data_IF_380044408123
#
_entry.id   IF_380044408123
#
_cell.length_a   1.000
_cell.length_b   1.000
_cell.length_c   1.000
_cell.angle_alpha   90.00
_cell.angle_beta   90.00
_cell.angle_gamma   90.00
#
_symmetry.space_group_name_H-M   'P 1'
#
loop_
_entity.id
_entity.type
_entity.pdbx_description
1 polymer ?
#
# COMPACT_ATOMS: atom_id res chain seq x y z
N UNK A 1 2.83 -10.56 11.52
CA UNK A 1 3.43 -10.33 11.03
C UNK A 1 3.01 -9.29 10.18
N UNK A 2 3.35 -9.00 9.22
CA UNK A 2 2.73 -7.56 8.03
C UNK A 2 3.82 -7.48 6.59
N UNK A 3 3.28 -7.08 6.10
CA UNK A 3 3.83 -6.12 4.71
C UNK A 3 4.25 -5.15 5.00
N UNK A 4 5.39 -4.79 4.96
CA UNK A 4 6.75 -3.29 4.62
C UNK A 4 7.05 -3.33 3.02
N UNK A 5 6.22 -2.11 3.16
CA UNK A 5 5.67 -1.81 1.69
C UNK A 5 6.59 -0.04 1.27
N UNK A 6 7.75 -0.20 -0.14
CA UNK A 6 8.02 1.12 -0.06
C UNK A 6 8.06 1.22 -1.32
N UNK A 7 8.22 2.24 -1.92
CA UNK A 7 8.46 2.75 -2.88
C UNK A 7 9.46 3.54 -3.24
N UNK A 8 10.57 3.02 -4.22
CA UNK A 8 11.84 3.15 -4.90
C UNK A 8 11.93 3.93 -5.74
N UNK A 9 13.26 4.81 -5.72
CA UNK A 9 13.29 5.95 -7.52
C UNK A 9 14.23 4.54 -8.32
N UNK A 10 13.89 4.27 -9.10
CA UNK A 10 13.82 3.37 -9.96
C UNK A 10 16.00 3.40 -10.66
N UNK A 11 16.05 4.65 -10.58
CA UNK A 11 17.58 5.24 -11.30
C UNK A 11 18.59 4.54 -9.36
N UNK A 12 18.24 5.34 -8.47
CA UNK A 12 18.45 5.02 -7.67
C UNK A 12 18.64 3.51 -6.52
N UNK A 13 17.31 3.25 -6.80
CA UNK A 13 16.67 2.03 -5.74
C UNK A 13 17.02 2.60 -4.10
N UNK A 14 16.89 3.83 -4.27
CA UNK A 14 16.76 4.33 -2.62
C UNK A 14 15.43 4.68 -2.51
N UNK A 15 14.94 4.90 -1.16
CA UNK A 15 13.35 4.98 -1.23
C UNK A 15 12.84 6.15 -1.36
N UNK A 16 11.95 6.72 -1.58
CA UNK A 16 11.67 8.20 -2.22
C UNK A 16 11.29 8.79 -0.71
N UNK A 17 11.09 10.02 -0.66
CA UNK A 17 10.94 10.78 -0.13
C UNK A 17 10.11 11.63 -0.64
N UNK A 18 9.46 12.08 -0.10
CA UNK A 18 8.54 13.33 -0.47
C UNK A 18 8.56 14.20 0.83
N UNK A 19 8.44 15.23 -0.14
CA UNK A 19 8.74 16.64 0.76
C UNK A 19 7.73 17.01 1.90
N UNK A 20 6.82 16.67 1.98
CA UNK A 20 5.75 16.41 3.03
C UNK A 20 5.37 15.66 3.38
N UNK A 21 5.38 15.56 4.77
CA UNK A 21 5.26 14.13 5.40
C UNK A 21 3.96 14.15 5.72
N UNK A 22 3.38 12.70 5.36
CA UNK A 22 2.42 11.76 5.09
C UNK A 22 1.84 11.37 6.34
N UNK A 23 0.67 11.10 6.62
CA UNK A 23 0.15 10.10 7.72
C UNK A 23 -0.81 9.35 7.63
N UNK A 24 -0.15 8.32 6.87
CA UNK A 24 -0.48 6.96 6.11
C UNK A 24 -0.57 6.36 7.68
N UNK A 25 -1.35 5.80 8.55
CA UNK A 25 -0.96 4.56 9.57
C UNK A 25 -1.28 3.33 8.78
N UNK A 26 -0.84 2.10 9.10
CA UNK A 26 -0.52 0.74 9.27
C UNK A 26 -0.41 0.43 10.56
N UNK A 27 0.02 -0.93 10.18
CA UNK A 27 0.37 -2.12 11.70
C UNK A 27 1.27 -1.47 12.84
N UNK A 28 2.51 -0.79 11.93
CA UNK A 28 3.64 0.05 12.58
C UNK A 28 3.45 1.42 11.46
N UNK A 29 4.12 1.73 12.91
CA UNK A 29 3.99 3.94 11.50
C UNK A 29 4.95 4.63 13.02
N UNK A 30 4.91 5.79 11.81
CA UNK A 30 6.28 6.61 12.58
C UNK A 30 5.25 7.77 13.20
N UNK A 31 5.24 7.80 14.55
CA UNK A 31 4.50 8.30 15.23
C UNK A 31 4.89 10.17 14.85
N UNK A 32 3.73 10.82 14.53
CA UNK A 32 4.29 12.13 13.71
C UNK A 32 3.94 12.25 12.38
N UNK A 33 3.98 10.89 11.54
CA UNK A 33 3.86 11.09 9.66
C UNK A 33 5.50 10.75 10.05
N UNK A 34 5.42 10.05 8.34
CA UNK A 34 7.52 9.87 7.87
C UNK A 34 7.21 10.74 6.55
N UNK A 35 8.41 11.20 5.18
CA UNK A 35 8.38 11.41 4.47
C UNK A 35 8.68 10.22 3.20
N UNK A 36 8.93 9.64 4.09
CA UNK A 36 9.32 8.06 3.33
C UNK A 36 8.47 7.37 2.80
N UNK A 37 8.14 6.78 1.16
CA UNK A 37 7.46 6.11 0.77
C UNK A 37 7.06 4.97 0.93
N UNK A 38 6.63 5.20 2.59
CA UNK A 38 6.74 3.75 3.19
C UNK A 38 5.18 3.62 3.85
N UNK A 39 5.06 2.10 3.65
CA UNK A 39 3.48 1.73 4.67
C UNK A 39 3.64 0.60 5.02
N UNK A 40 3.65 0.17 6.15
CA UNK A 40 3.06 -1.11 7.28
C UNK A 40 1.55 -1.57 7.04
N UNK A 41 1.30 -2.64 6.20
CA UNK A 41 -0.46 -3.19 5.94
C UNK A 41 0.20 -5.26 7.18
N UNK A 42 -0.81 -5.08 7.65
CA UNK A 42 -0.90 -6.24 8.24
C UNK A 42 -1.14 -7.49 7.41
N UNK A 43 -0.57 -8.50 7.60
CA UNK A 43 -0.89 -9.66 6.97
C UNK A 43 -2.12 -10.64 6.93
N UNK A 44 -2.98 -9.86 7.83
CA UNK A 44 -4.60 -10.37 8.07
C UNK A 44 -5.19 -10.04 6.48
N UNK A 45 -5.21 -8.63 5.70
CA UNK A 45 -5.90 -8.31 4.92
C UNK A 45 -5.15 -9.33 3.92
N UNK A 46 -4.60 -10.38 3.46
CA UNK A 46 -3.90 -10.49 2.43
C UNK A 46 -4.94 -11.26 1.71
N UNK A 47 -6.03 -12.39 2.56
CA UNK A 47 -6.76 -12.99 1.66
C UNK A 47 -7.80 -11.88 0.89
N UNK A 48 -8.08 -10.81 1.17
CA UNK A 48 -9.36 -9.80 0.29
C UNK A 48 -7.74 -9.81 -1.07
N UNK A 49 -6.66 -9.09 -0.67
CA UNK A 49 -5.72 -9.07 -1.15
C UNK A 49 -5.70 -10.17 -2.98
N UNK A 50 -5.58 -11.55 -2.44
CA UNK A 50 -5.44 -12.52 -3.19
C UNK A 50 -7.01 -12.22 -4.18
N UNK A 51 -8.07 -12.19 -3.35
CA UNK A 51 -9.55 -12.52 -4.56
C UNK A 51 -9.26 -10.71 -5.47
N UNK A 52 -8.69 -9.37 -4.86
CA UNK A 52 -8.96 -8.34 -5.88
C UNK A 52 -7.93 -8.22 -6.37
N UNK A 53 -6.60 -8.44 -6.22
CA UNK A 53 -5.31 -8.01 -7.08
C UNK A 53 -4.82 -9.06 -7.51
N UNK A 54 -4.48 -10.30 -7.32
CA UNK A 54 -3.90 -11.39 -7.82
C UNK A 54 -3.69 -12.84 -6.59
N UNK A 55 -4.73 -13.57 -7.65
CA UNK A 55 -4.98 -14.86 -6.83
C UNK A 55 -3.77 -15.84 -5.81
N UNK A 56 -2.62 -15.57 -6.59
CA UNK A 56 -1.10 -16.02 -6.27
C UNK A 56 -0.27 -15.22 -5.22
N UNK A 57 -0.35 -13.90 -5.22
CA UNK A 57 1.06 -13.19 -4.92
C UNK A 57 -0.17 -12.26 -4.27
N UNK A 58 -1.21 -12.16 -4.18
CA UNK A 58 -1.99 -10.88 -3.70
C UNK A 58 -1.57 -9.63 -3.69
N UNK A 59 -1.40 -8.67 -2.39
CA UNK A 59 -0.60 -7.61 -2.46
C UNK A 59 0.74 -7.84 -3.10
N UNK A 60 1.27 -8.76 -3.13
CA UNK A 60 2.65 -8.91 -3.40
C UNK A 60 3.33 -8.22 -5.04
N UNK A 61 2.23 -8.62 -5.40
CA UNK A 61 1.94 -8.47 -7.09
C UNK A 61 2.36 -7.26 -7.57
N UNK A 62 2.26 -5.85 -6.88
CA UNK A 62 2.89 -4.92 -6.89
C UNK A 62 4.22 -4.63 -6.75
N UNK A 63 4.98 -5.73 -6.31
CA UNK A 63 6.60 -5.57 -6.31
C UNK A 63 7.23 -6.22 -7.71
N UNK A 64 8.09 -5.14 -7.98
CA UNK A 64 8.81 -4.47 -8.82
C UNK A 64 8.08 -4.01 -10.06
N UNK A 65 6.79 -3.45 -9.70
CA UNK A 65 5.91 -2.54 -10.77
C UNK A 65 6.27 -0.81 -9.99
N UNK A 66 5.38 -0.36 -11.22
CA UNK A 66 5.90 1.25 -11.33
C UNK A 66 4.75 1.28 -10.55
N UNK A 67 4.47 2.74 -10.06
CA UNK A 67 3.19 2.89 -9.44
C UNK A 67 2.17 3.20 -10.71
N UNK A 68 2.70 3.79 -11.61
CA UNK A 68 1.65 3.89 -13.03
C UNK A 68 1.10 2.88 -13.40
N UNK A 69 1.40 1.25 -13.27
CA UNK A 69 1.17 -0.41 -13.22
C UNK A 69 0.34 -0.45 -12.43
N UNK A 70 0.73 -0.13 -11.04
CA UNK A 70 -0.20 -0.70 -10.04
C UNK A 70 -1.35 0.24 -10.09
N UNK A 71 -1.26 1.59 -9.94
CA UNK A 71 -2.71 2.38 -9.80
C UNK A 71 -3.86 2.03 -10.58
N UNK A 72 -4.23 1.46 -11.74
CA UNK A 72 -5.72 1.03 -11.97
C UNK A 72 -5.80 -0.23 -11.45
N UNK A 73 -4.97 -1.25 -10.83
CA UNK A 73 -5.25 -2.14 -10.07
C UNK A 73 -5.44 -2.39 -8.72
N UNK A 74 -4.91 -1.60 -8.16
CA UNK A 74 -5.22 -0.80 -6.82
C UNK A 74 -6.67 -0.07 -6.49
N UNK A 75 -6.45 0.80 -7.06
CA UNK A 75 -7.90 1.75 -7.55
C UNK A 75 -9.21 0.59 -7.54
N UNK A 76 -9.41 -0.08 -8.58
CA UNK A 76 -9.83 -1.80 -9.08
C UNK A 76 -10.42 -2.67 -7.20
N UNK A 77 -9.41 -2.54 -6.82
CA UNK A 77 -9.22 -3.60 -5.79
C UNK A 77 -9.90 -2.80 -4.46
N UNK A 78 -9.03 -1.65 -4.45
CA UNK A 78 -10.19 -0.42 -3.44
C UNK A 78 -11.73 -0.46 -3.39
N UNK A 79 -12.05 0.04 -5.00
CA UNK A 79 -13.26 0.33 -4.81
C UNK A 79 -14.29 -1.53 -5.31
N UNK A 80 -13.48 -2.03 -5.14
CA UNK A 80 -14.27 -3.70 -4.88
C UNK A 80 -14.26 -4.24 -3.11
N UNK A 81 -13.33 -3.80 -2.75
CA UNK A 81 -13.49 -3.74 -0.89
C UNK A 81 -14.30 -2.70 -0.50
N UNK A 82 -14.52 -1.55 -0.68
CA UNK A 82 -14.85 -0.20 0.01
C UNK A 82 -14.08 0.17 1.14
N UNK A 83 -13.79 1.04 1.29
CA UNK A 83 -12.80 2.08 2.69
C UNK A 83 -13.64 2.23 4.05
N UNK A 84 -14.64 1.75 4.04
CA UNK A 84 -15.71 1.51 5.18
C UNK A 84 -15.03 0.35 6.52
N UNK A 85 -14.16 1.50 6.88
CA UNK A 85 -13.10 0.58 8.21
C UNK A 85 -14.12 0.36 9.23
N UNK A 86 -12.90 0.02 10.15
CA UNK A 86 -13.87 -0.48 11.48
C UNK A 86 -13.05 0.44 12.86
N UNK A 87 -13.23 -0.04 13.97
CA UNK A 87 -12.76 0.67 14.81
C UNK A 87 -11.47 -0.03 15.41
N UNK A 88 -11.63 -1.07 14.72
CA UNK A 88 -10.23 -2.00 15.27
C UNK A 88 -9.61 -2.73 14.07
N UNK A 89 -8.22 -1.70 13.75
CA UNK A 89 -7.41 -1.95 12.09
C UNK A 89 -7.23 -3.34 11.69
N UNK A 90 -6.48 -4.12 13.18
CA UNK A 90 -6.78 -5.83 12.79
C UNK A 90 -7.88 -6.37 12.77
N UNK A 91 -8.69 -6.18 12.73
CA UNK A 91 -10.07 -6.58 12.11
C UNK A 91 -10.18 -7.26 10.42
N UNK A 92 -10.07 -8.49 10.22
CA UNK A 92 -10.19 -8.76 8.94
C UNK A 92 -11.74 -8.35 8.30
N UNK A 93 -11.79 -7.33 7.82
CA UNK A 93 -13.04 -6.60 7.11
C UNK A 93 -12.26 -6.16 5.90
N UNK A 94 -13.00 -6.02 4.83
CA UNK A 94 -12.97 -5.68 3.58
C UNK A 94 -12.69 -4.31 3.61
N UNK A 95 -13.48 -3.50 4.22
CA UNK A 95 -13.42 -2.36 4.02
C UNK A 95 -12.11 -2.10 4.88
N UNK A 96 -11.37 -2.31 6.11
CA UNK A 96 -10.40 -2.09 6.50
C UNK A 96 -8.85 -2.58 5.66
N UNK A 97 -9.15 -3.17 4.80
CA UNK A 97 -8.30 -4.05 3.76
C UNK A 97 -7.99 -2.81 2.31
N UNK A 98 -9.39 -2.60 1.46
CA UNK A 98 -9.48 -1.48 1.09
C UNK A 98 -8.84 0.09 1.42
N UNK A 99 -9.45 0.21 2.25
CA UNK A 99 -9.06 1.67 3.55
C UNK A 99 -7.33 1.92 3.07
N UNK A 100 -6.88 0.65 3.63
CA UNK A 100 -4.96 0.46 3.28
C UNK A 100 -4.86 0.77 2.26
N UNK A 101 -5.39 0.49 1.02
CA UNK A 101 -5.08 0.53 -0.42
C UNK A 101 -5.08 2.28 -0.74
N UNK A 102 -5.46 3.08 0.22
CA UNK A 102 -5.52 4.46 0.00
C UNK A 102 -4.13 5.24 0.08
N UNK A 103 -2.94 4.79 1.08
CA UNK A 103 -2.23 5.01 1.24
C UNK A 103 -1.09 4.66 0.08
N UNK A 104 -1.07 3.76 -0.21
CA UNK A 104 -0.34 2.86 -1.67
C UNK A 104 -0.91 3.50 -3.41
N UNK A 105 -2.45 4.29 -2.93
CA UNK A 105 -2.21 4.23 -4.20
C UNK A 105 -2.37 5.93 -4.34
N UNK A 106 -1.98 6.93 -3.02
CA UNK A 106 -1.71 8.38 -3.30
C UNK A 106 0.08 8.36 -3.81
N UNK A 107 1.03 6.99 -2.98
CA UNK A 107 1.96 6.98 -3.63
C UNK A 107 1.92 6.94 -5.06
N UNK A 108 1.14 5.74 -5.67
CA UNK A 108 0.85 5.46 -7.09
C UNK A 108 1.05 6.77 -7.58
N UNK A 109 0.09 8.06 -7.23
CA UNK A 109 0.04 8.92 -8.16
C UNK A 109 0.72 10.39 -7.79
N UNK A 110 1.84 10.74 -6.74
CA UNK A 110 2.45 11.13 -6.65
C UNK A 110 3.76 10.48 -7.31
N UNK A 111 4.28 9.64 -7.27
CA UNK A 111 5.21 8.88 -8.11
C UNK A 111 5.04 8.05 -9.14
N UNK A 112 4.29 7.89 -10.23
CA UNK A 112 3.98 7.21 -11.29
C UNK A 112 5.23 6.25 -11.66
N UNK A 113 6.35 6.78 -11.67
CA UNK A 113 7.79 6.27 -12.15
C UNK A 113 8.53 5.22 -10.76
N UNK A 114 7.96 5.67 -9.30
CA UNK A 114 8.36 4.67 -9.09
C UNK A 114 7.77 3.51 -8.69
N UNK A 115 8.97 2.79 -8.10
CA UNK A 115 9.16 1.28 -8.55
C UNK A 115 8.62 0.59 -6.88
N UNK A 116 7.71 -0.25 -6.73
CA UNK A 116 7.34 -0.94 -5.06
C UNK A 116 8.39 -2.17 -4.83
N UNK A 117 8.95 -1.75 -3.89
CA UNK A 117 9.65 -3.33 -3.21
C UNK A 117 8.68 -3.56 -2.12
N UNK A 118 9.10 -4.25 -1.29
CA UNK A 118 8.53 -4.91 -0.07
C UNK A 118 9.10 -5.99 0.70
N UNK A 119 8.41 -6.63 1.62
CA UNK A 119 9.17 -7.55 2.26
C UNK A 119 10.55 -7.05 3.25
#
# INVERSE_FOLDING_TARGET
MSYDIYMVDPATLQVIEFDESHQFIGGTYAAGGTTEAWLNITWNYGVFYRETIDLEKGIRWIYGKTGAECLPVLEKARDQLGVEKSSDYWELTEGNAGHALIGLIAFCKARPDGIFKGD
#
